data_IF_626501482934
#
_entry.id   IF_626501482934
#
_cell.length_a   1.000
_cell.length_b   1.000
_cell.length_c   1.000
_cell.angle_alpha   90.00
_cell.angle_beta   90.00
_cell.angle_gamma   90.00
#
_symmetry.space_group_name_H-M   'P 1'
#
loop_
_entity.id
_entity.type
_entity.pdbx_description
1 polymer ?
#
# COMPACT_ATOMS: atom_id res chain seq x y z
N UNK A 1 -21.05 8.17 22.67
CA UNK A 1 -21.54 9.96 22.45
C UNK A 1 -22.99 10.66 23.29
N UNK A 2 -23.61 9.69 23.64
CA UNK A 2 -24.91 10.33 24.46
C UNK A 2 -24.48 10.51 25.67
N UNK A 3 -23.24 9.02 26.61
CA UNK A 3 -22.77 9.61 28.00
C UNK A 3 -21.80 10.70 28.25
N UNK A 4 -21.40 10.64 27.08
CA UNK A 4 -20.36 11.33 27.00
C UNK A 4 -20.97 13.04 27.11
N UNK A 5 -22.04 13.47 25.89
CA UNK A 5 -22.54 15.06 26.32
C UNK A 5 -23.36 14.86 27.61
N UNK A 6 -24.00 14.62 27.80
CA UNK A 6 -24.65 14.14 29.33
C UNK A 6 -23.21 14.72 30.39
N UNK A 7 -22.22 13.63 30.68
CA UNK A 7 -20.96 14.35 31.34
C UNK A 7 -20.69 15.58 31.23
N UNK A 8 -20.11 15.95 30.17
CA UNK A 8 -20.06 17.71 29.87
C UNK A 8 -21.25 18.35 30.11
N UNK A 9 -22.83 18.11 29.84
CA UNK A 9 -23.91 19.08 30.71
C UNK A 9 -23.69 18.90 31.86
N UNK A 10 -23.93 18.12 32.59
CA UNK A 10 -23.84 18.20 34.32
C UNK A 10 -22.77 18.89 35.16
N UNK A 11 -21.20 18.69 33.99
CA UNK A 11 -19.95 19.52 34.39
C UNK A 11 -19.83 20.89 34.48
N UNK A 12 -21.36 21.53 33.52
CA UNK A 12 -21.78 23.06 33.22
C UNK A 12 -22.57 23.29 34.65
N UNK A 13 -23.33 22.06 35.31
CA UNK A 13 -24.21 22.62 36.65
C UNK A 13 -23.18 22.72 37.64
N UNK A 14 -22.66 21.58 37.70
CA UNK A 14 -21.27 21.48 39.01
C UNK A 14 -20.10 20.84 38.91
N UNK A 15 -19.68 21.50 39.24
CA UNK A 15 -18.07 20.53 39.21
C UNK A 15 -17.34 18.96 39.81
N UNK A 16 -17.29 18.10 38.90
CA UNK A 16 -17.38 16.69 39.14
C UNK A 16 -18.39 16.23 39.18
N UNK A 17 -19.51 16.37 38.77
CA UNK A 17 -20.82 15.77 38.63
C UNK A 17 -20.75 14.90 37.25
N UNK A 18 -19.90 15.42 36.45
CA UNK A 18 -19.77 14.47 34.62
C UNK A 18 -19.27 13.41 35.45
N UNK A 19 -18.06 13.36 35.97
CA UNK A 19 -17.29 12.39 36.20
C UNK A 19 -17.55 10.82 36.23
N UNK A 20 -18.50 10.51 36.91
CA UNK A 20 -19.40 8.82 36.55
C UNK A 20 -19.50 8.97 34.96
N UNK A 21 -20.72 10.03 34.74
CA UNK A 21 -20.97 9.76 33.21
C UNK A 21 -19.86 9.57 31.88
N UNK A 22 -18.65 10.22 32.20
CA UNK A 22 -17.12 9.88 31.63
C UNK A 22 -16.88 8.51 31.80
N UNK A 23 -16.73 8.22 32.77
CA UNK A 23 -16.01 7.36 33.29
C UNK A 23 -17.04 6.05 32.53
N UNK A 24 -18.49 5.76 32.72
CA UNK A 24 -19.59 5.09 32.09
C UNK A 24 -19.24 5.25 30.86
N UNK A 25 -19.15 6.13 29.96
CA UNK A 25 -18.29 6.47 28.84
C UNK A 25 -17.69 4.90 28.14
N UNK A 26 -16.60 5.70 29.30
CA UNK A 26 -14.97 5.01 28.62
C UNK A 26 -15.37 3.72 28.73
N UNK A 27 -16.00 3.14 30.20
CA UNK A 27 -15.81 2.02 30.23
C UNK A 27 -16.81 0.79 29.04
N UNK A 28 -17.99 1.54 29.23
CA UNK A 28 -18.86 0.99 27.28
C UNK A 28 -18.24 1.41 26.08
N UNK A 29 -16.84 1.96 25.75
CA UNK A 29 -16.24 1.98 24.67
C UNK A 29 -15.19 1.39 24.81
N UNK A 30 -14.37 1.00 25.71
CA UNK A 30 -13.07 0.26 26.59
C UNK A 30 -13.36 -1.42 25.86
N UNK A 31 -14.23 -2.04 25.35
CA UNK A 31 -14.20 -3.52 24.90
C UNK A 31 -14.35 -3.42 23.56
N UNK A 32 -14.85 -2.10 22.67
CA UNK A 32 -14.96 -1.98 21.71
C UNK A 32 -13.93 -1.54 20.92
N UNK A 33 -13.26 -1.10 21.30
CA UNK A 33 -11.50 -0.25 21.18
C UNK A 33 -10.66 -1.30 21.24
N UNK A 34 -11.04 -2.88 22.36
CA UNK A 34 -10.28 -3.48 22.50
C UNK A 34 -10.14 -4.30 21.08
N UNK A 35 -11.56 -4.39 20.91
CA UNK A 35 -11.65 -5.25 19.66
C UNK A 35 -11.22 -4.64 18.62
N UNK A 36 -11.61 -3.29 18.29
CA UNK A 36 -10.31 -2.68 16.86
C UNK A 36 -9.39 -3.00 17.35
N UNK A 37 -8.29 -2.99 18.20
CA UNK A 37 -7.35 -3.13 18.52
C UNK A 37 -6.46 -4.53 18.07
N UNK A 38 -7.42 -5.60 18.48
CA UNK A 38 -7.64 -6.67 18.06
C UNK A 38 -7.42 -7.29 16.46
N UNK A 39 -8.72 -6.77 16.17
CA UNK A 39 -8.68 -6.50 15.37
C UNK A 39 -7.48 -5.81 13.92
N UNK A 40 -6.82 -4.79 14.30
CA UNK A 40 -5.76 -4.30 13.31
C UNK A 40 -4.13 -4.63 13.96
N UNK A 41 -4.66 -5.23 15.08
CA UNK A 41 -3.27 -6.63 15.39
C UNK A 41 -2.86 -7.91 14.31
N UNK A 42 -3.79 -7.98 13.58
CA UNK A 42 -4.27 -9.35 12.92
C UNK A 42 -3.18 -8.87 11.23
N UNK A 43 -2.32 -10.18 11.11
CA UNK A 43 -1.77 -9.83 10.07
C UNK A 43 -2.41 -9.82 8.88
N UNK A 44 -3.90 -10.21 9.06
CA UNK A 44 -4.29 -9.64 8.04
C UNK A 44 -5.93 -8.90 7.80
N UNK A 45 -5.47 -8.08 8.67
CA UNK A 45 -6.26 -6.68 8.80
C UNK A 45 -6.40 -5.48 8.32
N UNK A 46 -4.53 -5.43 7.24
CA UNK A 46 -4.88 -4.89 6.13
C UNK A 46 -4.83 -5.39 4.84
N UNK A 47 -5.90 -5.15 4.17
CA UNK A 47 -5.77 -6.37 2.84
C UNK A 47 -5.42 -4.79 1.25
N UNK A 48 -4.66 -4.86 0.89
CA UNK A 48 -3.78 -3.36 -0.30
C UNK A 48 -4.84 -3.51 -1.54
N UNK A 49 -5.77 -3.44 -1.88
CA UNK A 49 -6.41 -3.42 -3.54
C UNK A 49 -5.67 -2.50 -4.35
N UNK A 50 -5.31 -2.85 -5.27
CA UNK A 50 -5.05 -2.03 -6.77
C UNK A 50 -5.46 -0.82 -7.03
N UNK A 51 -5.50 -0.13 -7.58
CA UNK A 51 -6.22 0.76 -7.98
C UNK A 51 -7.32 0.43 -8.86
N UNK A 52 -8.68 1.04 -8.52
CA UNK A 52 -9.40 0.28 -9.64
C UNK A 52 -10.20 1.24 -9.99
N UNK A 53 -10.14 1.05 -11.37
CA UNK A 53 -11.04 1.96 -13.00
C UNK A 53 -11.91 2.51 -11.96
N UNK A 54 -12.31 4.11 -12.19
CA UNK A 54 -13.84 4.84 -11.68
C UNK A 54 -14.77 4.15 -11.92
N UNK A 55 -15.20 3.50 -12.73
CA UNK A 55 -16.66 2.70 -13.44
C UNK A 55 -17.16 2.00 -12.06
N UNK A 56 -16.20 1.47 -11.69
CA UNK A 56 -16.27 0.40 -10.50
C UNK A 56 -16.65 0.63 -9.61
N UNK A 57 -16.78 1.73 -9.22
CA UNK A 57 -17.02 2.95 -7.89
C UNK A 57 -18.88 2.59 -8.21
N UNK A 58 -19.19 3.23 -9.26
CA UNK A 58 -21.38 3.11 -9.85
C UNK A 58 -21.39 2.12 -9.49
N UNK A 59 -20.91 1.08 -10.13
CA UNK A 59 -21.39 -0.30 -10.16
C UNK A 59 -21.56 -0.90 -8.82
N UNK A 60 -20.76 -0.56 -7.83
CA UNK A 60 -20.63 -0.85 -6.34
C UNK A 60 -21.73 0.17 -5.63
N UNK A 61 -22.21 1.36 -6.09
CA UNK A 61 -22.79 2.06 -5.46
C UNK A 61 -24.52 1.60 -6.19
N UNK A 62 -24.73 0.94 -7.28
CA UNK A 62 -25.55 0.65 -8.05
C UNK A 62 -25.87 -0.67 -7.04
N UNK A 63 -25.25 -1.62 -6.73
CA UNK A 63 -25.19 -3.04 -5.80
C UNK A 63 -25.88 -2.52 -4.46
N UNK A 64 -24.98 -1.06 -4.05
CA UNK A 64 -25.77 -0.63 -2.48
C UNK A 64 -26.54 -0.24 -2.83
N UNK A 65 -27.33 0.36 -3.42
CA UNK A 65 -28.42 1.40 -3.72
C UNK A 65 -29.91 0.07 -4.08
N UNK A 66 -29.49 -0.90 -4.85
CA UNK A 66 -30.25 -2.06 -4.83
C UNK A 66 -30.18 -2.75 -3.87
N UNK A 67 -29.55 -3.69 -2.99
CA UNK A 67 -29.28 -3.80 -1.80
C UNK A 67 -30.58 -2.78 -0.81
N UNK A 68 -30.59 -1.57 -0.53
CA UNK A 68 -31.02 -0.86 0.12
C UNK A 68 -32.52 -0.77 -0.58
N UNK A 69 -32.97 -0.98 -1.62
CA UNK A 69 -34.30 -1.22 -2.00
C UNK A 69 -35.61 -2.46 -1.12
N UNK A 70 -36.78 -1.56 -1.21
CA UNK A 70 -37.55 -2.80 0.22
C UNK A 70 -37.85 -4.29 -0.23
N UNK A 71 -38.11 -4.68 0.63
CA UNK A 71 -38.59 -6.62 0.17
C UNK A 71 -39.33 -6.37 -0.76
N UNK A 72 -38.86 -7.15 -1.84
CA UNK A 72 -40.03 -7.73 -2.81
C UNK A 72 -38.91 -7.97 -4.13
N UNK A 73 -38.20 -7.05 -4.01
CA UNK A 73 -37.37 -6.87 -4.98
C UNK A 73 -36.14 -8.59 -5.64
N UNK A 74 -36.37 -9.02 -6.58
CA UNK A 74 -35.46 -9.93 -6.67
C UNK A 74 -34.15 -10.08 -6.72
N UNK A 75 -33.46 -11.07 -6.65
CA UNK A 75 -32.04 -11.35 -6.61
C UNK A 75 -31.34 -10.49 -6.34
N UNK A 76 -31.41 -9.99 -5.32
CA UNK A 76 -30.78 -9.06 -4.01
C UNK A 76 -29.46 -9.31 -3.61
N UNK A 77 -29.41 -10.91 -3.32
CA UNK A 77 -27.93 -12.03 -3.45
C UNK A 77 -26.95 -10.66 -4.83
N UNK A 78 -27.37 -10.63 -5.91
CA UNK A 78 -26.39 -10.77 -7.35
C UNK A 78 -26.47 -9.49 -7.03
N UNK A 79 -26.90 -8.27 -6.43
CA UNK A 79 -26.04 -6.95 -6.12
C UNK A 79 -25.32 -6.80 -5.59
N UNK A 80 -24.27 -7.86 -4.55
CA UNK A 80 -23.52 -8.44 -4.32
C UNK A 80 -22.11 -8.72 -5.17
N UNK A 81 -22.52 -8.88 -6.21
CA UNK A 81 -21.34 -8.95 -7.42
C UNK A 81 -21.22 -7.85 -8.58
N UNK A 82 -21.96 -6.98 -8.09
CA UNK A 82 -21.49 -5.51 -8.42
C UNK A 82 -20.45 -4.85 -7.78
N UNK A 83 -20.05 -5.53 -6.49
CA UNK A 83 -18.94 -4.82 -5.90
C UNK A 83 -18.11 -5.63 -6.18
N UNK A 84 -17.60 -6.93 -6.99
CA UNK A 84 -16.71 -8.02 -7.21
C UNK A 84 -15.53 -6.84 -7.98
N UNK A 85 -15.91 -5.89 -9.32
CA UNK A 85 -14.60 -5.12 -9.84
C UNK A 85 -14.01 -4.47 -9.23
N UNK A 86 -14.70 -3.80 -8.17
CA UNK A 86 -14.04 -3.05 -6.93
C UNK A 86 -13.36 -3.91 -6.13
N UNK A 87 -13.59 -4.88 -5.69
CA UNK A 87 -12.99 -5.96 -4.77
C UNK A 87 -11.46 -6.48 -5.28
N UNK A 88 -11.68 -6.56 -6.37
CA UNK A 88 -10.84 -7.34 -7.19
C UNK A 88 -10.46 -6.83 -8.78
N UNK A 89 -10.03 -5.77 -8.89
CA UNK A 89 -10.16 -5.07 -10.55
C UNK A 89 -8.93 -5.68 -10.95
N UNK A 90 -9.49 -6.01 -11.94
CA UNK A 90 -8.60 -6.22 -13.41
C UNK A 90 -6.88 -5.81 -13.35
N UNK A 91 -6.27 -6.73 -13.28
CA UNK A 91 -4.61 -5.63 -13.18
C UNK A 91 -4.16 -5.92 -14.64
N UNK A 92 -4.06 -4.65 -15.51
CA UNK A 92 -3.43 -4.46 -16.58
C UNK A 92 -2.26 -4.64 -16.66
N UNK A 93 -1.55 -5.30 -17.29
CA UNK A 93 0.04 -6.02 -17.42
C UNK A 93 0.44 -6.27 -18.48
N UNK A 94 1.88 -5.44 -18.81
CA UNK A 94 2.09 -5.47 -20.01
C UNK A 94 2.07 -6.69 -20.62
N UNK A 95 2.04 -7.02 -22.25
CA UNK A 95 2.20 -8.34 -22.95
C UNK A 95 3.61 -8.85 -22.97
N UNK A 96 3.82 -10.08 -23.07
CA UNK A 96 5.10 -10.51 -23.34
C UNK A 96 6.04 -9.96 -24.34
N UNK A 97 6.92 -9.41 -24.53
CA UNK A 97 7.92 -8.34 -25.31
C UNK A 97 7.44 -7.61 -25.17
N UNK A 98 6.86 -6.53 -24.09
CA UNK A 98 6.47 -5.51 -23.99
C UNK A 98 7.06 -5.01 -22.58
N UNK A 99 7.31 -3.72 -21.94
CA UNK A 99 8.07 -3.21 -20.79
C UNK A 99 6.74 -2.06 -20.50
N UNK A 100 6.91 -1.45 -19.38
CA UNK A 100 6.27 -0.37 -18.63
C UNK A 100 7.08 0.09 -17.99
N UNK A 101 7.77 1.24 -17.77
CA UNK A 101 8.18 2.10 -17.06
C UNK A 101 7.23 2.85 -16.42
N UNK A 102 7.09 2.91 -14.97
CA UNK A 102 6.85 4.16 -13.92
C UNK A 102 7.41 4.45 -13.15
N UNK A 103 7.80 6.25 -13.24
CA UNK A 103 8.86 7.11 -12.51
C UNK A 103 7.52 6.88 -11.44
N UNK A 104 8.35 7.24 -10.13
CA UNK A 104 7.56 7.41 -8.90
C UNK A 104 8.14 8.88 -8.24
N UNK A 105 7.20 9.46 -8.19
CA UNK A 105 8.12 11.09 -7.43
C UNK A 105 8.30 10.55 -6.42
N UNK A 106 9.16 11.04 -6.22
CA UNK A 106 9.65 10.71 -5.02
C UNK A 106 10.56 12.04 -3.99
N UNK A 107 10.37 12.90 -5.19
CA UNK A 107 11.09 14.27 -4.76
C UNK A 107 12.29 14.85 -5.40
N UNK A 108 13.46 14.81 -4.21
CA UNK A 108 14.56 14.60 -5.04
C UNK A 108 15.05 13.37 -4.70
N UNK A 109 15.38 13.38 -5.63
CA UNK A 109 15.90 11.90 -6.00
C UNK A 109 15.59 10.77 -7.03
N UNK A 110 15.46 9.20 -6.71
CA UNK A 110 14.98 8.34 -7.97
C UNK A 110 14.19 7.38 -7.32
N UNK A 111 13.25 6.83 -8.08
CA UNK A 111 12.93 5.48 -8.28
C UNK A 111 11.39 5.13 -9.26
N UNK A 112 11.65 3.95 -10.00
CA UNK A 112 11.14 3.71 -10.86
C UNK A 112 11.03 2.07 -11.23
N UNK A 113 9.94 2.35 -11.54
CA UNK A 113 9.47 0.45 -11.00
C UNK A 113 9.29 -0.07 -13.01
N UNK A 114 10.18 -0.94 -13.06
CA UNK A 114 9.82 -1.77 -14.44
C UNK A 114 9.19 -2.91 -14.53
N UNK A 115 7.99 -3.25 -15.17
CA UNK A 115 7.37 -4.20 -14.89
C UNK A 115 7.15 -4.84 -16.86
N UNK A 116 7.05 -6.22 -16.58
CA UNK A 116 6.72 -6.80 -17.68
C UNK A 116 5.87 -7.71 -17.57
N UNK A 117 5.35 -8.63 -18.59
CA UNK A 117 3.90 -9.70 -18.34
C UNK A 117 4.14 -10.58 -16.78
N UNK A 118 4.97 -10.82 -16.46
CA UNK A 118 5.16 -11.29 -14.73
C UNK A 118 6.24 -11.04 -13.70
N UNK A 119 6.96 -10.00 -14.43
CA UNK A 119 7.99 -9.51 -13.47
C UNK A 119 8.35 -8.10 -13.42
N UNK A 120 8.75 -7.88 -11.78
CA UNK A 120 8.61 -6.49 -11.35
C UNK A 120 10.14 -6.17 -10.99
N UNK A 121 10.83 -4.84 -11.58
CA UNK A 121 12.17 -4.30 -10.93
C UNK A 121 11.84 -2.90 -10.52
N UNK A 122 11.98 -3.01 -9.00
CA UNK A 122 12.68 -1.60 -8.45
C UNK A 122 13.59 -0.82 -9.08
N UNK A 123 13.94 0.03 -9.84
CA UNK A 123 15.13 0.70 -9.65
C UNK A 123 15.16 2.38 -9.45
N UNK A 124 16.08 2.15 -7.81
CA UNK A 124 16.36 2.63 -6.32
C UNK A 124 14.80 2.93 -5.82
N UNK A 125 14.70 3.95 -4.73
CA UNK A 125 13.58 3.95 -3.97
C UNK A 125 13.67 5.69 -3.22
N UNK A 126 14.39 6.15 -3.55
CA UNK A 126 14.48 7.51 -3.35
C UNK A 126 15.03 7.81 -1.55
N UNK A 127 14.96 8.69 -0.92
CA UNK A 127 15.32 9.58 -0.25
C UNK A 127 14.85 8.87 1.38
N UNK A 128 15.57 8.90 2.37
CA UNK A 128 14.95 9.02 3.38
C UNK A 128 15.63 9.58 4.72
N UNK A 129 14.87 10.18 5.37
CA UNK A 129 15.63 10.68 6.65
C UNK A 129 15.00 10.97 7.96
N UNK A 130 16.33 10.33 8.92
CA UNK A 130 15.82 9.95 9.86
C UNK A 130 15.07 10.73 10.87
N UNK A 131 13.93 9.46 11.35
CA UNK A 131 12.65 10.39 11.95
C UNK A 131 11.79 11.21 11.23
N UNK A 132 12.03 11.28 9.99
CA UNK A 132 11.37 12.56 9.26
C UNK A 132 10.69 11.48 8.14
N UNK A 133 11.05 12.07 6.74
CA UNK A 133 9.96 12.01 5.74
C UNK A 133 10.94 10.45 5.11
N UNK A 134 10.52 9.75 4.68
CA UNK A 134 11.07 8.11 3.63
C UNK A 134 9.95 8.21 2.68
N UNK A 135 10.56 8.32 1.41
CA UNK A 135 9.80 8.15 0.04
C UNK A 135 9.70 6.90 -0.30
N UNK A 136 10.71 5.81 0.79
CA UNK A 136 10.02 4.12 0.44
C UNK A 136 8.48 3.97 1.31
N UNK A 137 8.74 4.49 2.78
CA UNK A 137 7.17 4.35 2.91
C UNK A 137 6.08 5.15 2.50
N UNK A 138 6.23 6.44 2.15
CA UNK A 138 5.24 7.14 1.67
C UNK A 138 5.11 7.60 0.31
N UNK A 139 6.17 7.19 -0.66
CA UNK A 139 5.60 7.28 -2.29
C UNK A 139 5.81 5.76 -2.76
N UNK A 140 6.81 5.12 -2.83
CA UNK A 140 6.94 3.86 -3.43
C UNK A 140 5.95 3.06 -2.76
N UNK A 141 6.36 2.46 -1.50
CA UNK A 141 5.28 1.25 -1.80
C UNK A 141 3.75 1.67 -1.51
N UNK A 142 3.11 2.81 -1.34
CA UNK A 142 2.00 2.56 -1.68
C UNK A 142 1.82 3.27 -3.20
N UNK A 143 2.48 3.71 -4.11
CA UNK A 143 2.50 3.24 -5.48
C UNK A 143 2.78 1.83 -6.26
N UNK A 144 3.44 1.06 -5.73
CA UNK A 144 3.59 0.17 -5.74
C UNK A 144 2.34 -0.99 -5.59
N UNK A 145 1.70 -0.65 -4.30
CA UNK A 145 0.28 -1.33 -4.24
C UNK A 145 -1.18 -0.83 -4.94
N UNK A 146 -0.70 0.30 -5.27
CA UNK A 146 -1.47 0.88 -6.17
C UNK A 146 -1.67 0.56 -7.62
N UNK A 147 -1.00 -0.01 -8.02
CA UNK A 147 -0.38 -0.74 -9.52
C UNK A 147 -0.45 -2.47 -9.26
N UNK A 148 -0.59 -2.30 -7.98
CA UNK A 148 -0.86 -4.14 -7.59
C UNK A 148 0.45 -5.54 -7.84
N UNK A 149 1.53 -3.93 -7.19
CA UNK A 149 2.66 -4.84 -6.93
C UNK A 149 2.79 -5.41 -5.62
N UNK A 150 2.97 -6.90 -5.78
CA UNK A 150 2.82 -7.44 -3.94
C UNK A 150 4.59 -8.10 -3.79
N UNK A 151 5.10 -7.96 -4.75
CA UNK A 151 6.58 -8.71 -4.96
C UNK A 151 6.84 -7.78 -6.14
N UNK A 152 8.57 -8.12 -5.51
CA UNK A 152 10.04 -7.60 -6.24
C UNK A 152 10.37 -8.97 -6.90
N UNK A 153 10.73 -9.03 -8.22
CA UNK A 153 11.45 -10.02 -8.62
C UNK A 153 12.81 -9.36 -8.65
N UNK A 154 13.45 -8.11 -8.60
CA UNK A 154 14.71 -7.35 -8.28
C UNK A 154 14.48 -5.82 -7.76
N UNK A 155 15.47 -5.26 -6.96
CA UNK A 155 15.77 -4.19 -6.58
C UNK A 155 16.79 -3.75 -7.13
N UNK A 156 16.95 -3.00 -7.62
CA UNK A 156 18.50 -2.27 -8.26
C UNK A 156 18.33 -0.69 -7.35
N UNK A 157 19.71 -0.78 -6.93
CA UNK A 157 20.37 -0.02 -6.34
C UNK A 157 21.52 0.74 -7.20
N UNK A 158 21.57 1.84 -7.59
CA UNK A 158 22.47 2.72 -8.64
C UNK A 158 23.65 2.89 -7.71
N UNK A 159 23.35 3.27 -6.45
CA UNK A 159 24.62 3.93 -5.96
C UNK A 159 23.81 3.85 -4.76
N UNK A 160 24.82 3.91 -3.59
CA UNK A 160 24.69 3.90 -2.12
C UNK A 160 24.06 5.73 -1.54
N UNK A 161 24.08 6.55 -2.37
CA UNK A 161 23.51 7.69 -1.76
C UNK A 161 21.98 7.87 -1.42
N UNK A 162 21.63 8.33 -0.46
CA UNK A 162 20.59 8.25 0.65
C UNK A 162 19.62 9.28 -0.65
N UNK A 163 18.99 9.49 -1.52
CA UNK A 163 18.04 9.74 -2.61
C UNK A 163 18.17 9.17 -3.26
N UNK A 164 18.73 7.55 -3.44
CA UNK A 164 18.91 6.80 -4.40
C UNK A 164 18.37 5.05 -3.46
N UNK A 165 19.10 4.93 -2.10
CA UNK A 165 18.87 4.16 -1.63
C UNK A 165 18.02 4.41 -0.01
N UNK A 166 17.74 5.39 0.14
CA UNK A 166 17.25 5.84 1.75
C UNK A 166 15.93 5.08 1.71
N UNK A 167 14.89 5.20 0.72
CA UNK A 167 13.67 4.00 1.00
C UNK A 167 14.06 2.59 0.80
N UNK A 168 15.10 1.58 0.86
CA UNK A 168 15.07 0.25 0.28
C UNK A 168 15.09 -0.39 1.48
N UNK A 169 14.78 -0.43 2.63
CA UNK A 169 14.21 -0.77 3.90
C UNK A 169 13.40 -0.83 4.27
N UNK A 170 12.47 0.29 4.14
CA UNK A 170 10.98 0.60 4.26
C UNK A 170 10.37 -0.33 2.80
N UNK A 171 10.92 -0.65 1.52
CA UNK A 171 10.63 -1.22 0.69
C UNK A 171 10.66 -3.05 1.11
N UNK A 172 11.93 -3.10 1.59
CA UNK A 172 12.09 -4.39 2.05
C UNK A 172 11.12 -5.33 3.13
N UNK A 173 11.10 -4.28 4.29
CA UNK A 173 9.89 -4.23 5.38
C UNK A 173 8.38 -4.62 4.55
N UNK A 174 8.06 -3.71 3.63
CA UNK A 174 6.93 -3.96 3.65
C UNK A 174 6.26 -4.68 2.16
N UNK A 175 7.21 -5.26 1.35
CA UNK A 175 7.48 -5.89 0.20
C UNK A 175 8.37 -7.32 -0.17
N UNK A 176 7.84 -8.39 -0.45
CA UNK A 176 8.68 -9.77 -0.65
C UNK A 176 9.59 -8.78 -1.45
N UNK A 177 11.01 -8.49 -1.65
CA UNK A 177 11.84 -8.49 -2.31
C UNK A 177 12.96 -9.60 -2.52
N UNK A 178 13.06 -10.71 -3.89
CA UNK A 178 13.34 -11.69 -4.03
C UNK A 178 15.18 -11.60 -4.28
N UNK A 179 15.50 -10.41 -4.80
CA UNK A 179 16.91 -10.27 -4.94
C UNK A 179 17.24 -9.02 -4.57
N UNK A 180 17.92 -8.80 -4.04
CA UNK A 180 18.71 -6.94 -4.26
C UNK A 180 19.96 -6.65 -4.98
N UNK A 181 19.92 -5.83 -6.13
CA UNK A 181 21.29 -5.60 -6.93
C UNK A 181 21.90 -4.64 -6.54
N UNK A 182 23.30 -4.13 -6.01
CA UNK A 182 24.00 -2.78 -6.30
C UNK A 182 25.20 -2.80 -6.39
N UNK A 183 25.95 -1.99 -6.56
CA UNK A 183 27.29 -1.80 -7.31
C UNK A 183 28.24 -2.25 -5.90
N UNK A 184 29.24 -2.52 -5.92
CA UNK A 184 30.07 -3.32 -5.03
C UNK A 184 30.56 -1.82 -4.16
N UNK A 185 30.66 -1.59 -3.15
CA UNK A 185 31.05 -0.06 -2.03
C UNK A 185 29.92 0.77 -1.88
N UNK A 186 28.35 0.27 -2.52
CA UNK A 186 27.13 0.87 -1.76
C UNK A 186 27.05 1.26 -0.61
N UNK A 187 27.21 0.31 0.05
CA UNK A 187 26.81 0.09 1.47
C UNK A 187 25.40 -0.15 2.00
N UNK A 188 24.61 -0.78 0.58
CA UNK A 188 23.52 -1.29 0.71
C UNK A 188 23.82 -3.05 0.58
N UNK A 189 23.63 -3.39 0.86
CA UNK A 189 23.75 -5.26 1.57
C UNK A 189 22.79 -5.89 0.19
N UNK A 190 23.50 -6.54 -0.42
CA UNK A 190 22.98 -7.13 -2.01
C UNK A 190 23.20 -8.17 -2.21
N UNK A 191 22.60 -9.34 -2.63
CA UNK A 191 22.68 -10.62 -2.94
C UNK A 191 23.92 -11.02 -4.35
N UNK A 192 23.77 -9.89 -5.20
CA UNK A 192 24.92 -9.51 -6.14
C UNK A 192 24.82 -8.55 -6.67
N UNK A 193 26.24 -8.05 -6.79
CA UNK A 193 26.56 -7.03 -8.00
C UNK A 193 26.11 -6.81 -8.89
N UNK A 194 25.63 -5.37 -8.95
CA UNK A 194 25.22 -4.43 -10.56
C UNK A 194 26.82 -4.47 -10.99
N UNK A 195 26.99 -5.09 -12.03
CA UNK A 195 28.70 -4.94 -12.82
C UNK A 195 27.95 -4.59 -14.72
N UNK A 196 28.83 -3.60 -15.16
CA UNK A 196 28.60 -3.71 -16.69
C UNK A 196 28.13 -5.25 -17.42
N UNK A 197 27.51 -5.26 -18.31
CA UNK A 197 27.46 -5.84 -19.39
C UNK A 197 27.10 -7.25 -18.62
N UNK A 198 26.72 -7.24 -17.04
CA UNK A 198 25.38 -8.56 -16.87
C UNK A 198 23.92 -8.15 -17.46
N UNK A 199 23.56 -9.49 -18.06
CA UNK A 199 22.27 -9.24 -18.97
C UNK A 199 21.50 -10.31 -18.71
N UNK A 200 19.90 -10.12 -18.79
CA UNK A 200 18.85 -11.67 -18.43
C UNK A 200 17.76 -11.41 -19.44
N UNK A 201 16.86 -12.16 -19.60
CA UNK A 201 15.61 -11.80 -19.96
C UNK A 201 14.40 -12.55 -19.12
N UNK A 202 13.96 -11.14 -18.89
CA UNK A 202 12.28 -11.42 -18.55
C UNK A 202 11.17 -11.52 -19.26
N UNK A 203 10.39 -12.71 -19.75
CA UNK A 203 8.94 -12.64 -20.26
C UNK A 203 9.57 -11.86 -21.97
N UNK A 204 10.20 -12.19 -22.93
CA UNK A 204 10.95 -11.57 -23.74
C UNK A 204 11.32 -10.15 -23.70
N UNK A 205 11.54 -9.61 -22.59
CA UNK A 205 12.55 -8.38 -22.57
C UNK A 205 13.74 -8.64 -21.98
N UNK A 206 14.68 -8.26 -22.60
CA UNK A 206 16.06 -8.33 -22.41
C UNK A 206 16.94 -6.90 -21.76
N UNK A 207 16.70 -7.34 -20.35
CA UNK A 207 17.87 -6.57 -19.49
C UNK A 207 19.49 -6.32 -19.38
N UNK A 208 19.80 -5.37 -19.46
CA UNK A 208 21.10 -5.64 -19.24
C UNK A 208 22.11 -3.83 -18.67
N UNK A 209 22.83 -4.26 -17.54
CA UNK A 209 23.48 -3.06 -16.83
C UNK A 209 24.61 -2.69 -17.84
N UNK A 210 24.52 -1.33 -18.65
CA UNK A 210 25.56 -0.54 -19.31
C UNK A 210 26.67 -0.04 -17.95
N UNK A 211 26.15 0.26 -17.11
CA UNK A 211 27.36 0.85 -15.95
C UNK A 211 26.96 0.37 -14.41
N UNK A 212 27.83 0.03 -13.42
CA UNK A 212 29.29 0.11 -13.60
C UNK A 212 29.96 -0.39 -14.34
#
# INVERSE_FOLDING_TARGET
VPLARAGTALETIHAGAGVWAWQAAATCFEPTWRLFQAVAAHPDALHWLPESPAWTLWLALAGGFWLLVPRGVPCKALAVLLWLPLVWPDRERPRAGEVELVVIDVGQGLSALVRTSRHALLFDAGPAVEDGFDAGERAVVPALRALGVTHLHALVVSHGDNDHAGGVDAVRDSLSVRTVLSPPGSGVPARAPCVAGAAWTWDGVRFRFLHP
#
